data_IF_875545552768
#
_entry.id   IF_875545552768
#
_cell.length_a   1.000
_cell.length_b   1.000
_cell.length_c   1.000
_cell.angle_alpha   90.00
_cell.angle_beta   90.00
_cell.angle_gamma   90.00
#
_symmetry.space_group_name_H-M   'P 1'
#
loop_
_entity.id
_entity.type
_entity.pdbx_description
1 polymer ?
#
# COMPACT_ATOMS: atom_id res chain seq x y z
N UNK A 1 -10.04 -7.98 -5.09
CA UNK A 1 -10.40 -9.19 -5.65
C UNK A 1 -9.19 -9.38 -4.67
N UNK A 2 -8.25 -9.47 -4.79
CA UNK A 2 -7.05 -9.99 -4.43
C UNK A 2 -7.43 -10.53 -3.06
N UNK A 3 -7.89 -9.58 -2.14
CA UNK A 3 -8.05 -9.84 -1.10
C UNK A 3 -8.78 -11.28 -0.64
N UNK A 4 -9.78 -11.15 -1.75
CA UNK A 4 -10.91 -12.10 -1.21
C UNK A 4 -10.14 -13.76 -2.33
N UNK A 5 -9.74 -13.76 -2.90
CA UNK A 5 -9.24 -14.73 -3.69
C UNK A 5 -8.16 -15.60 -2.28
N UNK A 6 -7.24 -14.82 -1.82
CA UNK A 6 -6.36 -15.30 -0.86
C UNK A 6 -6.79 -15.49 0.56
N UNK A 7 -7.58 -15.16 0.81
CA UNK A 7 -8.43 -14.75 2.51
C UNK A 7 -9.46 -16.04 2.73
N UNK A 8 -10.47 -15.77 2.00
CA UNK A 8 -11.85 -16.55 2.25
C UNK A 8 -11.68 -17.51 1.02
N UNK A 9 -10.45 -17.45 -0.37
CA UNK A 9 -10.83 -18.64 -1.21
C UNK A 9 -11.68 -18.85 -2.31
N UNK A 10 -12.03 -17.14 -2.30
CA UNK A 10 -13.06 -16.65 -3.63
C UNK A 10 -12.61 -16.93 -4.84
N UNK A 11 -13.30 -17.98 -5.66
CA UNK A 11 -12.56 -18.43 -7.28
C UNK A 11 -13.12 -17.16 -7.95
N UNK A 12 -12.07 -16.34 -8.58
CA UNK A 12 -12.30 -15.14 -9.85
C UNK A 12 -11.76 -16.19 -11.50
N UNK A 13 -13.17 -15.77 -11.72
CA UNK A 13 -13.07 -16.51 -12.93
C UNK A 13 -11.80 -15.90 -14.19
N UNK A 14 -10.84 -17.18 -15.05
CA UNK A 14 -9.48 -16.81 -15.41
C UNK A 14 -9.20 -15.42 -16.42
N UNK A 15 -10.79 -15.27 -17.27
CA UNK A 15 -11.20 -14.06 -18.22
C UNK A 15 -10.92 -12.13 -17.50
N UNK A 16 -11.31 -12.76 -16.12
CA UNK A 16 -10.92 -11.24 -15.69
C UNK A 16 -9.28 -10.91 -15.49
N UNK A 17 -8.72 -11.71 -14.94
CA UNK A 17 -7.67 -11.69 -15.39
C UNK A 17 -7.13 -11.37 -16.94
N UNK A 18 -7.19 -12.14 -17.26
CA UNK A 18 -6.87 -11.87 -18.87
C UNK A 18 -7.19 -10.92 -19.46
N UNK A 19 -8.47 -10.19 -19.47
CA UNK A 19 -8.81 -8.58 -19.39
C UNK A 19 -7.72 -7.85 -18.93
N UNK A 20 -7.98 -8.21 -17.57
CA UNK A 20 -7.07 -6.76 -16.40
C UNK A 20 -5.29 -7.24 -17.27
N UNK A 21 -4.88 -8.05 -17.52
CA UNK A 21 -3.48 -7.49 -18.41
C UNK A 21 -3.58 -6.74 -19.57
N UNK A 22 -4.64 -7.20 -20.76
CA UNK A 22 -4.42 -6.14 -21.61
C UNK A 22 -5.02 -4.70 -20.96
N UNK A 23 -5.25 -4.10 -19.58
CA UNK A 23 -5.67 -3.12 -19.23
C UNK A 23 -4.22 -2.41 -18.78
N UNK A 24 -3.58 -3.78 -18.02
CA UNK A 24 -2.36 -3.01 -17.11
C UNK A 24 -1.42 -2.39 -18.39
N UNK A 25 -1.12 -3.29 -19.40
CA UNK A 25 -0.18 -3.15 -20.50
C UNK A 25 -0.95 -1.77 -21.46
N UNK A 26 -2.23 -1.24 -21.26
CA UNK A 26 -2.73 -0.06 -22.12
C UNK A 26 -2.30 1.20 -21.25
N UNK A 27 -2.50 1.29 -20.04
CA UNK A 27 -2.61 2.11 -19.10
C UNK A 27 -1.64 2.60 -18.72
N UNK A 28 -0.59 1.85 -18.45
CA UNK A 28 1.05 2.42 -17.77
C UNK A 28 1.72 3.32 -18.97
N UNK A 29 2.66 4.69 -18.89
CA UNK A 29 3.31 5.02 -19.47
C UNK A 29 4.56 4.40 -19.83
N UNK A 30 4.28 3.99 -21.19
CA UNK A 30 5.90 3.31 -21.42
C UNK A 30 7.42 4.60 -21.33
N UNK A 31 6.81 5.60 -21.26
CA UNK A 31 8.12 6.81 -21.31
C UNK A 31 8.70 7.02 -19.47
N UNK A 32 7.82 6.40 -18.61
CA UNK A 32 7.97 6.86 -17.48
C UNK A 32 7.98 5.99 -16.55
N UNK A 33 6.89 4.76 -16.62
CA UNK A 33 6.66 3.79 -16.12
C UNK A 33 5.33 3.76 -15.05
N UNK A 34 4.57 4.99 -14.80
CA UNK A 34 4.13 5.32 -14.39
C UNK A 34 2.77 5.26 -14.84
N UNK A 35 1.32 4.96 -13.73
CA UNK A 35 0.24 4.87 -14.28
C UNK A 35 -0.39 6.26 -14.85
N UNK A 36 -1.41 5.79 -16.08
CA UNK A 36 -2.20 7.05 -16.31
C UNK A 36 -3.61 6.71 -15.26
N UNK A 37 -4.56 8.12 -16.17
CA UNK A 37 -5.88 7.49 -15.04
C UNK A 37 -6.96 6.51 -16.05
N UNK A 38 -7.74 6.87 -17.44
CA UNK A 38 -8.44 6.56 -18.20
C UNK A 38 -7.48 6.39 -20.00
N UNK A 39 -6.19 7.25 -19.83
CA UNK A 39 -5.29 6.31 -20.99
C UNK A 39 -3.73 6.73 -20.75
N UNK A 40 -3.08 5.92 -21.35
CA UNK A 40 -1.50 6.11 -21.22
C UNK A 40 -1.13 7.24 -21.15
N UNK A 41 0.47 7.43 -20.05
CA UNK A 41 0.65 8.84 -19.83
C UNK A 41 0.08 9.63 -19.43
N UNK A 42 -1.32 9.51 -18.96
CA UNK A 42 -2.46 10.63 -18.67
C UNK A 42 -3.75 10.77 -19.70
N UNK A 43 -4.23 11.13 -18.85
CA UNK A 43 -5.92 11.47 -19.38
C UNK A 43 -6.77 11.84 -18.46
N UNK A 44 -7.37 12.49 -18.63
CA UNK A 44 -8.47 13.53 -17.28
C UNK A 44 -7.53 13.98 -16.55
N UNK A 45 -6.21 13.07 -16.20
CA UNK A 45 -4.98 13.73 -15.16
C UNK A 45 -4.01 13.36 -15.44
N UNK A 46 -3.14 13.63 -14.86
CA UNK A 46 -1.62 13.60 -15.26
C UNK A 46 -1.31 11.89 -14.62
N UNK A 47 0.06 11.48 -14.74
CA UNK A 47 0.50 10.29 -14.46
C UNK A 47 1.11 10.41 -12.50
N UNK A 48 0.71 9.78 -11.92
CA UNK A 48 0.73 9.75 -10.39
C UNK A 48 0.92 8.38 -9.39
N UNK A 49 1.42 9.22 -8.22
CA UNK A 49 2.04 7.75 -7.39
C UNK A 49 0.88 7.25 -6.87
N UNK A 50 -0.38 7.74 -6.87
CA UNK A 50 -1.18 7.00 -6.21
C UNK A 50 -1.86 5.60 -7.51
N UNK A 51 -1.67 6.02 -8.49
CA UNK A 51 -2.44 5.43 -10.06
C UNK A 51 -1.19 4.25 -9.76
N UNK A 52 0.31 4.31 -9.44
CA UNK A 52 1.02 3.29 -10.30
C UNK A 52 0.89 2.80 -8.92
N UNK A 53 0.49 2.58 -7.60
CA UNK A 53 0.76 1.97 -6.30
C UNK A 53 -1.14 1.16 -6.78
N UNK A 54 -1.76 1.36 -7.28
CA UNK A 54 -3.10 0.87 -7.69
C UNK A 54 -2.58 -0.62 -8.77
N UNK A 55 -2.03 0.23 -10.07
CA UNK A 55 -1.56 -0.89 -11.01
C UNK A 55 -0.49 -1.85 -10.36
N UNK A 56 0.37 -1.49 -9.67
CA UNK A 56 1.16 -2.92 -8.78
C UNK A 56 0.09 -3.63 -8.22
N UNK A 57 -1.10 -3.14 -7.42
CA UNK A 57 -2.06 -3.91 -7.30
C UNK A 57 -2.29 -4.67 -8.04
N UNK A 58 -3.11 -4.75 -9.26
CA UNK A 58 -3.92 -5.27 -10.75
C UNK A 58 -2.24 -6.11 -11.14
N UNK A 59 -1.00 -5.45 -10.87
CA UNK A 59 -0.35 -6.33 -11.31
C UNK A 59 -0.16 -7.87 -10.52
N UNK A 60 -0.05 -7.63 -9.18
CA UNK A 60 0.42 -8.45 -8.22
C UNK A 60 -1.09 -9.36 -7.98
N UNK A 61 -2.59 -9.04 -8.13
CA UNK A 61 -3.96 -9.56 -8.31
C UNK A 61 -3.71 -10.53 -9.65
N UNK A 62 -3.21 -10.21 -10.71
CA UNK A 62 -3.15 -11.01 -12.73
C UNK A 62 -2.15 -12.01 -11.69
N UNK A 63 -1.40 -11.70 -11.45
CA UNK A 63 0.19 -12.49 -11.29
C UNK A 63 1.22 -11.96 -12.99
N UNK A 64 0.67 -11.19 -13.51
CA UNK A 64 0.83 -10.31 -14.71
C UNK A 64 1.95 -9.22 -14.33
N UNK A 65 2.89 -9.02 -14.36
CA UNK A 65 4.21 -8.12 -14.59
C UNK A 65 4.27 -7.49 -15.57
N UNK A 66 2.90 -7.04 -16.32
CA UNK A 66 3.19 -6.15 -17.49
C UNK A 66 4.38 -6.77 -18.67
N UNK A 67 4.09 -6.32 -19.88
CA UNK A 67 5.41 -6.23 -21.32
C UNK A 67 5.91 -4.71 -21.40
N UNK A 68 7.24 -5.13 -21.67
CA UNK A 68 8.13 -3.75 -22.20
C UNK A 68 8.66 -4.25 -23.49
N UNK A 69 8.79 -3.52 -24.92
CA UNK A 69 8.73 -3.95 -25.82
C UNK A 69 10.32 -3.39 -26.37
N UNK A 70 10.94 -2.93 -25.18
CA UNK A 70 12.82 -2.71 -24.50
C UNK A 70 13.00 -2.00 -24.11
N UNK A 71 14.35 -1.66 -24.14
CA UNK A 71 14.81 -1.17 -23.09
C UNK A 71 14.31 0.30 -22.75
N UNK A 72 13.87 1.38 -23.21
CA UNK A 72 13.38 2.22 -23.66
C UNK A 72 11.69 2.06 -23.06
N UNK A 73 10.76 1.17 -23.44
CA UNK A 73 10.06 1.05 -22.57
C UNK A 73 9.88 0.79 -21.64
N UNK A 74 9.08 1.46 -20.32
CA UNK A 74 8.87 1.36 -19.45
C UNK A 74 7.49 0.93 -18.44
N UNK A 75 7.03 -0.18 -19.95
CA UNK A 75 5.44 -0.83 -19.26
C UNK A 75 5.37 -2.16 -18.55
N UNK A 76 6.00 -2.15 -17.13
CA UNK A 76 6.37 -3.27 -17.28
C UNK A 76 6.87 -2.75 -15.53
N UNK A 77 6.58 -4.00 -14.50
CA UNK A 77 6.77 -3.77 -12.87
C UNK A 77 7.94 -3.08 -13.23
N UNK A 78 8.42 -3.53 -13.49
CA UNK A 78 10.32 -2.68 -13.30
C UNK A 78 10.17 -0.92 -13.23
N UNK A 79 9.51 -0.30 -14.46
CA UNK A 79 9.20 0.61 -14.96
C UNK A 79 8.44 1.55 -13.63
N UNK A 80 7.42 0.41 -13.48
CA UNK A 80 5.87 0.82 -12.28
C UNK A 80 7.02 1.50 -10.58
N UNK A 81 7.83 0.42 -10.79
CA UNK A 81 8.97 0.48 -9.20
C UNK A 81 9.52 1.63 -9.53
N UNK A 82 10.64 1.89 -10.60
CA UNK A 82 11.49 3.14 -10.95
C UNK A 82 10.60 4.49 -11.01
N UNK A 83 9.62 4.74 -11.72
CA UNK A 83 8.41 5.34 -11.46
C UNK A 83 8.19 6.02 -9.82
N UNK A 84 8.06 5.12 -9.08
CA UNK A 84 7.90 5.33 -8.05
C UNK A 84 9.17 6.08 -6.88
N UNK A 85 10.57 5.47 -6.95
CA UNK A 85 11.36 5.51 -6.47
C UNK A 85 11.92 7.19 -7.31
N UNK A 86 11.82 7.07 -8.25
CA UNK A 86 12.02 8.94 -8.83
C UNK A 86 11.35 9.97 -8.57
N UNK A 87 9.62 9.30 -7.55
CA UNK A 87 9.13 10.20 -6.85
C UNK A 87 8.83 10.02 -5.33
N UNK A 88 9.56 9.32 -4.70
CA UNK A 88 9.20 9.03 -3.70
C UNK A 88 9.00 10.09 -2.58
N UNK A 89 10.00 11.24 -2.81
CA UNK A 89 10.13 12.23 -1.99
C UNK A 89 8.95 13.22 -2.42
N UNK A 90 8.12 13.69 -3.70
CA UNK A 90 7.12 14.07 -3.54
C UNK A 90 5.91 14.41 -2.45
N UNK A 91 6.07 15.71 -2.09
CA UNK A 91 5.09 16.08 -1.25
C UNK A 91 3.53 16.42 -1.77
N UNK A 92 2.74 16.45 -0.69
CA UNK A 92 1.37 16.07 -1.34
C UNK A 92 0.93 17.67 -2.20
N UNK A 93 0.65 17.12 -3.49
CA UNK A 93 -0.03 18.54 -4.52
C UNK A 93 -1.32 18.09 -5.58
N UNK A 94 -2.72 18.20 -4.34
CA UNK A 94 -3.66 18.06 -4.94
C UNK A 94 -3.84 16.79 -5.07
N UNK A 95 -4.50 16.29 -6.62
CA UNK A 95 -4.47 14.74 -6.72
C UNK A 95 -3.41 13.71 -6.89
N UNK A 96 -1.95 14.73 -6.95
CA UNK A 96 -0.82 14.08 -7.07
C UNK A 96 -0.23 14.02 -5.31
N UNK A 97 1.50 13.53 -5.59
CA UNK A 97 2.16 13.45 -4.34
C UNK A 97 2.33 12.38 -4.03
N UNK A 98 3.05 12.01 -2.89
CA UNK A 98 3.51 10.69 -1.81
C UNK A 98 3.40 11.06 -0.47
N UNK A 99 4.37 11.24 -0.11
CA UNK A 99 4.49 11.83 1.33
C UNK A 99 3.92 13.00 1.90
N UNK A 100 2.60 12.43 2.69
CA UNK A 100 1.98 13.76 3.24
C UNK A 100 0.54 13.53 2.66
N UNK A 101 0.21 12.75 1.34
CA UNK A 101 -0.79 12.23 0.62
C UNK A 101 -1.50 11.18 1.03
N UNK A 102 -2.84 10.83 2.06
CA UNK A 102 -3.05 9.96 3.01
C UNK A 102 -3.53 8.57 1.61
N UNK A 103 -4.33 9.20 0.60
CA UNK A 103 -4.46 8.46 -0.52
C UNK A 103 -3.19 7.74 -1.41
N UNK A 104 -2.28 8.30 -1.55
CA UNK A 104 -1.07 7.81 -2.38
C UNK A 104 -0.37 6.89 -1.76
N UNK A 105 -0.14 7.69 -0.33
CA UNK A 105 0.64 6.66 0.44
C UNK A 105 0.04 5.29 0.67
N UNK A 106 -1.28 5.39 0.74
CA UNK A 106 -2.13 4.24 0.81
C UNK A 106 -2.14 3.32 -0.28
N UNK A 107 -2.13 3.71 -1.40
CA UNK A 107 -2.05 3.17 -2.74
C UNK A 107 -0.61 2.44 -3.00
N UNK A 108 0.50 3.27 -2.85
CA UNK A 108 1.56 2.99 -2.48
C UNK A 108 2.33 1.88 -2.00
N UNK A 109 1.82 1.65 -0.83
CA UNK A 109 2.16 0.80 0.69
C UNK A 109 1.44 -0.83 -0.07
N UNK A 110 0.12 -0.40 -0.79
CA UNK A 110 -0.67 -1.33 -1.05
C UNK A 110 0.06 -2.06 -2.66
N UNK A 111 0.40 -1.40 -3.26
CA UNK A 111 1.38 -1.92 -4.61
C UNK A 111 2.83 -2.56 -4.03
N UNK A 112 3.05 -1.48 -3.21
CA UNK A 112 4.86 -2.66 -2.45
C UNK A 112 4.37 -3.17 -1.37
N UNK A 113 3.59 -3.40 -1.04
CA UNK A 113 3.57 -4.71 0.02
C UNK A 113 3.02 -6.11 -0.59
N UNK A 114 2.35 -5.81 -1.83
CA UNK A 114 1.71 -7.04 -2.47
C UNK A 114 2.92 -7.07 -3.80
N UNK A 115 3.55 -6.67 -3.98
CA UNK A 115 4.25 -7.04 -5.26
C UNK A 115 6.05 -7.14 -4.92
N UNK A 116 6.41 -6.42 -3.71
CA UNK A 116 7.96 -6.52 -3.62
C UNK A 116 8.09 -6.95 -1.71
N UNK A 117 7.09 -6.71 -1.25
CA UNK A 117 6.81 -7.22 0.46
C UNK A 117 7.17 -5.76 1.16
N UNK A 118 7.52 -5.87 2.22
CA UNK A 118 7.72 -5.05 3.50
C UNK A 118 9.46 -4.58 3.52
N UNK A 119 10.49 -5.52 3.14
CA UNK A 119 11.43 -5.84 3.05
C UNK A 119 12.13 -5.59 1.58
N UNK A 120 11.29 -5.18 0.33
CA UNK A 120 11.74 -5.52 -0.78
C UNK A 120 12.74 -4.02 -1.29
N UNK A 121 13.74 -4.11 -1.61
CA UNK A 121 15.26 -3.01 -2.05
C UNK A 121 14.48 -2.25 -3.11
N UNK A 122 14.03 -2.04 -3.76
CA UNK A 122 13.78 -1.52 -5.25
C UNK A 122 13.58 0.24 -4.86
N UNK A 123 13.06 0.58 -3.78
CA UNK A 123 12.73 2.22 -3.77
C UNK A 123 14.13 2.57 -2.65
N UNK A 124 15.06 3.44 -3.06
CA UNK A 124 15.87 3.83 -2.97
C UNK A 124 16.44 5.42 -2.74
N UNK A 125 15.33 6.41 -2.89
CA UNK A 125 15.29 7.59 -2.82
C UNK A 125 14.50 7.96 -1.31
N UNK A 126 14.86 7.54 -0.64
CA UNK A 126 14.45 7.35 0.74
C UNK A 126 13.90 9.08 1.26
N UNK A 127 13.00 9.43 1.96
CA UNK A 127 12.71 11.26 2.52
C UNK A 127 13.97 11.48 3.51
N UNK A 128 14.45 10.30 4.17
CA UNK A 128 15.42 10.33 5.76
C UNK A 128 16.58 9.40 4.40
N UNK A 129 17.57 10.43 5.08
CA UNK A 129 18.63 9.77 4.91
C UNK A 129 19.99 9.55 5.97
N UNK A 130 20.85 8.95 6.22
CA UNK A 130 22.11 8.54 6.84
C UNK A 130 22.01 8.89 8.39
N UNK A 131 22.30 9.97 9.34
CA UNK A 131 21.98 10.05 10.63
C UNK A 131 20.33 10.02 10.89
N UNK A 132 19.57 10.35 9.84
CA UNK A 132 18.11 10.71 10.18
C UNK A 132 17.08 9.92 9.82
N UNK A 133 17.83 8.86 9.66
CA UNK A 133 16.90 7.67 9.90
C UNK A 133 16.90 6.76 11.10
N UNK A 134 15.74 6.53 11.74
CA UNK A 134 15.97 5.85 13.00
C UNK A 134 15.45 4.67 12.63
N UNK A 135 16.50 3.72 13.15
CA UNK A 135 16.34 1.91 12.54
C UNK A 135 16.13 2.14 14.12
N UNK A 136 15.10 0.65 14.06
CA UNK A 136 14.80 -0.61 15.57
C UNK A 136 15.50 -1.07 15.69
N UNK A 137 16.38 -1.67 14.70
CA UNK A 137 17.56 -2.14 15.21
C UNK A 137 18.55 -2.17 14.17
N UNK A 138 19.99 -1.76 14.93
CA UNK A 138 21.29 -1.58 14.86
C UNK A 138 21.54 -2.25 13.45
N UNK A 139 21.25 -3.85 13.19
CA UNK A 139 21.18 -4.11 11.85
C UNK A 139 20.56 -4.46 10.73
N UNK A 140 19.28 -3.53 11.25
CA UNK A 140 18.45 -3.76 9.66
C UNK A 140 19.09 -2.77 8.86
N UNK A 141 18.43 -3.05 7.20
CA UNK A 141 18.61 -2.76 6.24
C UNK A 141 17.39 -1.58 6.26
N UNK A 142 17.70 -0.11 6.23
CA UNK A 142 16.87 0.54 5.77
C UNK A 142 16.00 0.44 4.65
N UNK A 143 14.84 0.47 4.88
CA UNK A 143 13.56 -0.13 3.60
C UNK A 143 12.55 0.91 3.66
N UNK A 144 11.48 0.97 2.40
CA UNK A 144 10.66 1.54 2.38
C UNK A 144 9.05 2.22 2.78
N UNK A 145 9.13 0.77 3.85
CA UNK A 145 8.48 0.75 4.65
C UNK A 145 8.56 1.35 6.04
N UNK A 146 10.22 1.57 6.48
CA UNK A 146 10.49 2.23 7.71
C UNK A 146 10.32 3.78 7.15
N UNK A 147 10.77 4.13 5.93
CA UNK A 147 10.78 5.18 5.64
C UNK A 147 9.17 6.40 5.52
N UNK A 148 8.03 5.55 5.45
CA UNK A 148 6.72 5.94 5.70
C UNK A 148 6.30 5.88 7.03
N UNK A 149 6.73 4.94 7.57
CA UNK A 149 6.67 4.23 9.13
C UNK A 149 7.05 5.64 10.09
N UNK A 150 8.68 6.15 9.65
CA UNK A 150 8.74 7.18 10.02
C UNK A 150 8.50 8.69 10.05
N UNK A 151 7.78 9.04 8.77
CA UNK A 151 7.28 9.73 8.39
C UNK A 151 6.06 10.07 9.09
N UNK A 152 5.14 8.76 9.01
CA UNK A 152 3.98 9.02 9.83
C UNK A 152 3.94 9.35 11.32
N UNK A 153 5.15 8.50 12.11
CA UNK A 153 5.18 8.97 13.35
C UNK A 153 5.41 10.14 13.59
N UNK A 154 6.13 11.02 12.48
CA UNK A 154 6.83 12.32 13.12
C UNK A 154 5.65 13.33 12.18
N UNK A 155 4.39 13.14 11.70
CA UNK A 155 3.16 13.97 11.06
C UNK A 155 2.16 13.47 12.00
N UNK A 156 2.39 12.52 13.29
CA UNK A 156 1.37 12.43 14.19
C UNK A 156 0.75 13.32 14.73
N UNK A 157 -0.48 13.91 15.13
CA UNK A 157 -1.02 15.01 15.68
C UNK A 157 -0.98 14.39 17.14
N UNK A 158 0.01 15.11 17.91
CA UNK A 158 0.32 14.67 19.17
C UNK A 158 -0.92 14.71 20.36
N UNK A 159 -1.88 15.82 19.93
CA UNK A 159 -3.51 15.90 20.72
C UNK A 159 -4.00 14.44 20.80
N UNK A 160 -4.19 13.88 19.54
CA UNK A 160 -5.52 12.91 19.43
C UNK A 160 -4.85 11.55 18.83
N UNK A 161 -3.92 11.85 18.15
CA UNK A 161 -3.20 10.30 17.68
C UNK A 161 -3.67 10.66 16.06
N UNK A 162 -4.44 11.69 15.27
CA UNK A 162 -5.07 11.39 14.00
C UNK A 162 -3.56 11.84 13.36
N UNK A 163 -3.94 11.68 12.01
CA UNK A 163 -2.95 12.57 11.27
C UNK A 163 -3.67 13.85 10.20
N UNK A 164 -2.83 14.26 10.09
CA UNK A 164 -3.55 15.59 9.25
C UNK A 164 -3.81 15.04 7.69
N UNK A 165 -5.32 15.21 7.60
CA UNK A 165 -5.96 15.09 6.39
C UNK A 165 -5.14 15.63 5.40
N UNK A 166 -5.65 15.86 3.68
CA UNK A 166 -5.31 16.43 2.67
C UNK A 166 -6.55 16.65 1.68
N UNK A 167 -6.21 17.78 1.21
CA UNK A 167 -7.62 17.92 0.26
C UNK A 167 -9.00 17.23 -0.08
N UNK A 168 -8.96 16.14 -0.55
CA UNK A 168 -10.37 15.83 -0.13
C UNK A 168 -10.30 14.52 0.69
N UNK A 169 -9.40 14.14 1.29
CA UNK A 169 -9.18 12.73 2.15
C UNK A 169 -9.07 13.85 3.98
N UNK A 170 -10.10 13.52 3.91
CA UNK A 170 -10.25 14.13 5.70
C UNK A 170 -9.64 13.35 6.46
N UNK A 171 -9.58 13.86 7.75
CA UNK A 171 -8.51 13.62 9.01
C UNK A 171 -9.18 12.03 9.19
N UNK A 172 -10.02 11.97 9.47
CA UNK A 172 -10.81 10.75 9.52
C UNK A 172 -10.38 9.19 8.73
N UNK A 173 -10.34 9.44 7.49
CA UNK A 173 -10.28 8.74 6.23
C UNK A 173 -8.52 8.89 5.91
N UNK A 174 -8.09 9.80 6.25
CA UNK A 174 -6.47 9.73 6.32
C UNK A 174 -6.18 8.58 7.64
N UNK A 175 -6.07 9.05 8.89
CA UNK A 175 -6.01 8.36 9.79
C UNK A 175 -6.54 6.87 9.76
N UNK A 176 -7.62 6.30 8.91
CA UNK A 176 -7.95 5.07 9.05
C UNK A 176 -6.71 4.71 8.00
N UNK A 177 -6.34 5.08 7.11
CA UNK A 177 -5.54 4.41 6.28
C UNK A 177 -3.91 4.49 6.63
N UNK A 178 -3.17 5.87 7.77
CA UNK A 178 -1.86 5.61 8.09
C UNK A 178 -1.63 4.85 9.02
N UNK A 179 -2.96 4.49 9.68
CA UNK A 179 -3.00 3.63 10.62
C UNK A 179 -2.27 1.82 10.26
N UNK A 180 -2.99 1.64 8.91
CA UNK A 180 -2.72 0.19 8.36
C UNK A 180 -1.64 -0.03 7.80
N UNK A 181 -0.84 0.97 7.87
CA UNK A 181 0.70 1.04 7.13
C UNK A 181 1.47 0.95 8.09
N UNK A 182 1.10 1.77 9.12
CA UNK A 182 2.07 1.57 10.49
C UNK A 182 2.32 0.13 10.93
N UNK A 183 0.65 -0.61 10.76
CA UNK A 183 0.34 -1.51 11.41
C UNK A 183 1.54 -3.23 10.34
N UNK A 184 1.85 -2.10 9.30
CA UNK A 184 2.48 -3.15 8.54
C UNK A 184 0.90 -4.43 7.53
N UNK A 185 -0.22 -3.68 7.65
CA UNK A 185 -1.45 -4.86 7.13
C UNK A 185 -0.99 -5.12 6.09
N UNK A 186 -1.05 -6.41 5.73
CA UNK A 186 -0.58 -7.36 4.72
C UNK A 186 -2.05 -7.74 3.53
N UNK A 187 -2.12 -8.16 2.43
CA UNK A 187 -2.89 -8.40 1.50
C UNK A 187 -2.88 -10.21 1.43
N UNK A 188 -3.54 -10.91 2.07
CA UNK A 188 -3.85 -12.46 1.88
C UNK A 188 -2.37 -12.85 3.21
N UNK A 189 -2.24 -13.95 2.90
CA UNK A 189 -0.78 -14.49 4.18
C UNK A 189 0.16 -13.94 3.82
N UNK A 190 0.75 -12.77 2.63
CA UNK A 190 2.09 -12.51 2.70
C UNK A 190 2.35 -13.33 1.57
N UNK A 191 3.69 -12.59 1.20
CA UNK A 191 4.75 -13.66 1.14
C UNK A 191 5.64 -14.15 2.19
N UNK A 192 5.13 -14.25 3.29
CA UNK A 192 6.12 -14.63 4.45
C UNK A 192 5.23 -16.07 4.97
N UNK A 193 6.29 -16.94 5.04
CA UNK A 193 5.72 -18.55 5.66
C UNK A 193 5.09 -18.47 7.01
N UNK A 194 5.14 -17.71 8.21
CA UNK A 194 4.67 -17.11 9.08
C UNK A 194 3.65 -15.75 9.07
N UNK A 195 2.29 -16.31 8.73
CA UNK A 195 1.45 -15.29 8.95
C UNK A 195 1.97 -14.23 10.01
N UNK A 196 1.69 -13.12 10.14
CA UNK A 196 2.20 -12.45 11.33
C UNK A 196 0.43 -12.63 11.83
N UNK A 197 1.18 -12.94 13.83
CA UNK A 197 -0.12 -12.98 14.19
C UNK A 197 -1.22 -12.45 14.56
N UNK A 198 -2.57 -12.33 14.35
CA UNK A 198 -3.64 -12.15 14.53
C UNK A 198 -3.41 -11.20 15.80
N UNK A 199 -3.60 -9.88 16.24
CA UNK A 199 -3.16 -8.64 16.82
C UNK A 199 -3.95 -9.50 18.21
N UNK A 200 -3.75 -9.99 19.28
CA UNK A 200 -4.30 -10.57 20.21
C UNK A 200 -5.20 -10.17 21.20
N UNK A 201 -5.49 -8.93 20.73
CA UNK A 201 -6.49 -7.94 20.85
C UNK A 201 -8.24 -8.07 20.37
N UNK A 202 -8.32 -8.78 19.21
CA UNK A 202 -9.26 -9.72 18.12
C UNK A 202 -9.76 -10.59 19.18
N UNK A 203 -8.75 -11.89 19.93
CA UNK A 203 -8.96 -12.72 20.78
C UNK A 203 -9.56 -11.81 22.30
N UNK A 204 -9.19 -11.07 22.46
CA UNK A 204 -9.30 -10.12 23.65
C UNK A 204 -10.89 -9.78 23.84
N UNK A 205 -11.00 -9.13 22.27
CA UNK A 205 -12.39 -8.58 22.39
C UNK A 205 -13.79 -9.87 22.10
N UNK A 206 -13.49 -10.89 21.90
CA UNK A 206 -13.79 -12.20 21.37
C UNK A 206 -14.43 -12.79 23.19
N UNK A 207 -13.10 -12.96 24.38
CA UNK A 207 -13.55 -13.34 25.36
C UNK A 207 -14.03 -12.22 26.36
N UNK A 208 -14.11 -10.84 26.02
CA UNK A 208 -15.09 -10.06 26.64
C UNK A 208 -16.11 -10.12 26.42
N UNK A 209 -16.63 -10.45 25.04
CA UNK A 209 -17.84 -10.51 24.55
C UNK A 209 -18.29 -12.10 25.24
N UNK A 210 -17.53 -13.06 25.09
CA UNK A 210 -17.77 -14.29 25.97
C UNK A 210 -18.42 -14.03 27.82
N UNK A 211 -17.34 -13.31 27.98
CA UNK A 211 -17.26 -12.46 29.49
C UNK A 211 -18.86 -12.32 29.65
N UNK A 212 -19.27 -11.18 28.97
CA UNK A 212 -20.07 -10.13 28.92
C UNK A 212 -21.94 -11.26 28.84
N UNK A 213 -21.51 -12.24 28.27
CA UNK A 213 -22.82 -13.01 27.79
C UNK A 213 -22.89 -13.87 28.85
N UNK A 214 -22.01 -14.27 29.32
CA UNK A 214 -21.73 -15.30 30.31
C UNK A 214 -22.57 -14.62 32.16
N UNK A 215 -21.90 -13.49 32.13
CA UNK A 215 -22.77 -12.32 33.03
C UNK A 215 -23.82 -12.42 33.21
N UNK A 216 -24.15 -11.96 32.08
CA UNK A 216 -25.88 -11.79 31.73
C UNK A 216 -26.60 -12.94 31.63
N UNK A 217 -26.46 -14.41 31.72
CA UNK A 217 -27.06 -15.46 31.77
C UNK A 217 -27.20 -15.43 33.07
N UNK A 218 -26.36 -15.10 34.31
CA UNK A 218 -26.60 -15.62 35.49
C UNK A 218 -27.48 -14.92 36.61
N UNK A 219 -27.72 -13.34 35.96
CA UNK A 219 -28.91 -12.46 36.62
C UNK A 219 -30.53 -12.92 36.37
N UNK A 220 -30.63 -14.30 35.56
CA UNK A 220 -32.05 -14.29 35.07
C UNK A 220 -32.43 -15.98 36.24
N UNK A 221 -31.34 -16.35 36.61
CA UNK A 221 -31.81 -18.07 37.18
C UNK A 221 -32.53 -17.16 39.40
#
# INVERSE_FOLDING_TARGET
MLFAEQVPGVSVPLFVKDELRYWIDYIQCSSNGGSGYDSPCGGGAPVSESKTGGLLVEMAFTGYNGSSSGAADLSDKVGALAYLDANWQNGPNGWNGNMGQPYAMWSVYKGLESTIGLTGSQITNFFYTGANQIKDDPNDIWNWWEDYSQYLVNSQNAGDGSWPGYYYWPQDLATAWNINILNATQVGPGPDPNPTPEPATLSLLGLALIGLAGSLRRKTA
#
